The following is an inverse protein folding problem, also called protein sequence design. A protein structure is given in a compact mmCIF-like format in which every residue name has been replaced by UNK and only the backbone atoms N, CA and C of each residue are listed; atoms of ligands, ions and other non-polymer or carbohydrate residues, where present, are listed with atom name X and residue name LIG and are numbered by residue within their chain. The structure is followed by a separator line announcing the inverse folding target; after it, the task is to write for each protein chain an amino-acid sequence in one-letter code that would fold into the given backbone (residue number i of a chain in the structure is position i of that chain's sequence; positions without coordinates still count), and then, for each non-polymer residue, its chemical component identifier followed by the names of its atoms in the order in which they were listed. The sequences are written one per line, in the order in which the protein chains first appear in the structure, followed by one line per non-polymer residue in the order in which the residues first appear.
data_IF_348447786578
#
_entry.id   IF_348447786578
#
_cell.length_a   1.000
_cell.length_b   1.000
_cell.length_c   1.000
_cell.angle_alpha   90.00
_cell.angle_beta   90.00
_cell.angle_gamma   90.00
#
_symmetry.space_group_name_H-M   'P 1'
#
loop_
_entity.id
_entity.type
_entity.pdbx_description
1 polymer ?
#
# COMPACT_ATOMS: atom_id res chain seq x y z
N UNK A 1 -34.27 -12.63 -11.65
CA UNK A 1 -33.79 -11.70 -12.42
C UNK A 1 -32.08 -11.94 -12.51
N UNK A 2 -31.22 -12.75 -13.64
CA UNK A 2 -30.34 -13.06 -13.47
C UNK A 2 -29.18 -11.17 -13.12
N UNK A 3 -28.45 -11.64 -12.33
CA UNK A 3 -27.45 -10.46 -11.86
C UNK A 3 -26.02 -10.43 -12.96
N UNK A 4 -25.96 -9.31 -12.98
CA UNK A 4 -24.78 -8.60 -14.27
C UNK A 4 -23.83 -10.04 -14.03
N UNK A 5 -23.09 -10.21 -12.87
CA UNK A 5 -22.20 -11.36 -12.86
C UNK A 5 -22.58 -12.87 -12.86
N UNK A 6 -24.17 -13.07 -13.09
CA UNK A 6 -24.01 -14.25 -13.47
C UNK A 6 -24.53 -14.30 -15.10
N UNK A 7 -24.89 -13.35 -15.63
CA UNK A 7 -24.88 -12.93 -16.72
C UNK A 7 -23.47 -13.26 -17.54
N UNK A 8 -22.14 -12.29 -17.26
CA UNK A 8 -20.36 -12.70 -17.17
C UNK A 8 -20.20 -14.29 -17.09
N UNK A 9 -20.64 -14.93 -15.81
CA UNK A 9 -19.95 -16.08 -15.57
C UNK A 9 -20.82 -17.27 -17.22
N UNK A 10 -21.70 -16.94 -17.01
CA UNK A 10 -22.17 -17.65 -18.40
C UNK A 10 -21.61 -17.71 -19.76
N UNK A 11 -21.14 -16.18 -20.02
CA UNK A 11 -20.21 -16.02 -21.32
C UNK A 11 -19.25 -16.50 -21.43
N UNK A 12 -18.65 -17.22 -20.59
CA UNK A 12 -16.96 -17.94 -20.25
C UNK A 12 -17.90 -19.37 -19.87
N UNK A 13 -18.58 -20.06 -19.16
CA UNK A 13 -18.76 -21.22 -18.77
C UNK A 13 -18.76 -22.31 -20.03
N UNK A 14 -19.55 -21.73 -21.52
CA UNK A 14 -19.48 -22.90 -22.06
C UNK A 14 -18.31 -22.24 -23.04
N UNK A 15 -16.84 -22.10 -23.35
CA UNK A 15 -15.73 -21.97 -24.21
C UNK A 15 -15.14 -23.10 -24.25
N UNK A 16 -15.79 -24.39 -23.88
CA UNK A 16 -15.08 -25.34 -24.04
C UNK A 16 -15.51 -26.14 -25.22
N UNK A 17 -15.57 -25.75 -26.25
CA UNK A 17 -15.86 -26.05 -27.75
C UNK A 17 -14.51 -26.28 -28.43
N UNK A 18 -13.13 -25.98 -27.85
CA UNK A 18 -11.89 -26.26 -28.85
C UNK A 18 -12.05 -27.89 -28.67
N UNK A 19 -11.97 -28.52 -29.55
CA UNK A 19 -11.77 -30.07 -29.72
C UNK A 19 -10.54 -30.79 -29.06
N UNK A 20 -9.16 -29.62 -29.30
CA UNK A 20 -8.14 -30.75 -28.83
C UNK A 20 -7.56 -29.25 -28.58
N UNK A 21 -6.25 -29.01 -27.51
CA UNK A 21 -5.31 -28.21 -26.76
C UNK A 21 -4.92 -27.66 -27.77
N UNK A 22 -4.45 -28.09 -29.24
CA UNK A 22 -3.69 -27.41 -30.44
C UNK A 22 -4.84 -26.55 -30.61
N UNK A 23 -6.05 -27.24 -30.98
CA UNK A 23 -7.23 -25.86 -30.64
C UNK A 23 -7.68 -24.80 -30.65
N UNK A 24 -7.46 -25.16 -28.98
CA UNK A 24 -7.30 -24.05 -27.82
C UNK A 24 -6.25 -23.29 -28.12
N UNK A 25 -5.30 -23.61 -28.35
CA UNK A 25 -3.99 -22.32 -28.16
C UNK A 25 -4.20 -21.84 -29.41
N UNK A 26 -4.27 -21.97 -30.46
CA UNK A 26 -4.92 -21.40 -32.15
C UNK A 26 -5.55 -20.81 -31.84
N UNK A 27 -6.83 -21.08 -30.98
CA UNK A 27 -8.07 -20.18 -31.00
C UNK A 27 -7.46 -18.63 -30.06
N UNK A 28 -6.59 -19.48 -29.20
CA UNK A 28 -6.13 -18.17 -28.58
C UNK A 28 -5.19 -17.17 -28.51
N UNK A 29 -4.45 -17.59 -29.70
CA UNK A 29 -3.26 -16.93 -30.17
C UNK A 29 -4.49 -15.92 -31.09
N UNK A 30 -5.43 -16.60 -32.01
CA UNK A 30 -6.32 -15.81 -33.13
C UNK A 30 -6.68 -14.47 -32.45
N UNK A 31 -8.03 -15.39 -31.17
CA UNK A 31 -8.36 -14.07 -30.41
C UNK A 31 -6.86 -12.88 -29.63
N UNK A 32 -5.84 -13.24 -29.43
CA UNK A 32 -4.99 -12.11 -28.97
C UNK A 32 -4.55 -11.43 -30.37
N UNK A 33 -4.21 -11.62 -31.28
CA UNK A 33 -3.81 -11.35 -32.66
C UNK A 33 -5.15 -10.42 -32.86
N UNK A 34 -6.29 -10.49 -32.69
CA UNK A 34 -7.41 -9.63 -33.03
C UNK A 34 -7.83 -8.67 -31.87
N UNK A 35 -7.36 -8.83 -31.03
CA UNK A 35 -7.55 -7.57 -29.59
C UNK A 35 -6.33 -7.06 -30.35
N UNK A 36 -5.17 -7.02 -30.29
CA UNK A 36 -4.37 -6.36 -30.49
C UNK A 36 -4.13 -5.53 -32.20
N UNK A 37 -4.96 -5.78 -33.03
CA UNK A 37 -5.20 -5.00 -34.32
C UNK A 37 -6.46 -4.65 -34.39
N UNK A 38 -7.48 -4.46 -32.95
CA UNK A 38 -8.10 -3.40 -32.50
C UNK A 38 -7.53 -2.39 -31.77
N UNK A 39 -6.91 -2.65 -31.50
CA UNK A 39 -6.16 -1.78 -30.56
C UNK A 39 -5.36 -0.80 -31.13
N UNK A 40 -4.55 -1.68 -32.14
CA UNK A 40 -3.77 -0.96 -32.96
C UNK A 40 -4.50 0.19 -33.81
N UNK A 41 -5.52 -0.67 -34.30
CA UNK A 41 -6.35 0.33 -35.07
C UNK A 41 -6.96 1.89 -34.44
N UNK A 42 -7.54 1.21 -33.10
CA UNK A 42 -8.05 2.30 -32.74
C UNK A 42 -7.00 3.65 -32.04
N UNK A 43 -6.00 2.86 -31.83
CA UNK A 43 -4.70 4.03 -31.55
C UNK A 43 -4.33 4.58 -32.77
N UNK A 44 -4.13 3.96 -33.67
CA UNK A 44 -3.74 4.83 -35.34
C UNK A 44 -5.04 5.76 -35.58
N UNK A 45 -6.50 5.56 -35.30
CA UNK A 45 -7.19 6.78 -35.50
C UNK A 45 -7.27 7.89 -34.46
N UNK A 46 -7.04 7.35 -33.07
CA UNK A 46 -6.49 8.36 -32.00
C UNK A 46 -5.71 9.53 -32.27
N UNK A 47 -4.50 8.83 -33.18
CA UNK A 47 -3.80 9.38 -32.92
C UNK A 47 -3.12 10.31 -34.74
N UNK A 48 -4.12 9.98 -35.52
CA UNK A 48 -4.01 10.13 -36.93
C UNK A 48 -4.38 11.92 -36.93
N UNK A 49 -4.86 12.43 -36.33
CA UNK A 49 -4.99 13.67 -36.16
C UNK A 49 -3.65 14.42 -35.23
N UNK A 50 -3.07 13.87 -34.44
CA UNK A 50 -1.92 14.17 -33.76
C UNK A 50 -0.57 14.41 -34.21
N UNK A 51 -0.37 15.32 -35.29
CA UNK A 51 1.43 14.99 -35.78
C UNK A 51 1.67 16.23 -34.45
N UNK A 52 2.35 15.82 -33.20
CA UNK A 52 3.55 16.07 -32.95
C UNK A 52 4.93 16.90 -33.70
N UNK A 53 4.81 18.26 -33.52
CA UNK A 53 5.89 18.41 -34.63
C UNK A 53 7.36 17.79 -33.65
N UNK A 54 8.90 17.39 -34.63
CA UNK A 54 9.72 16.90 -34.44
C UNK A 54 10.57 17.79 -33.34
N UNK A 55 10.10 19.23 -33.76
CA UNK A 55 10.55 20.76 -32.74
C UNK A 55 10.17 20.24 -31.45
N UNK A 56 8.56 19.91 -31.28
CA UNK A 56 7.93 20.07 -30.35
C UNK A 56 8.18 19.32 -29.00
N UNK A 57 8.76 17.78 -29.76
CA UNK A 57 9.30 17.10 -28.84
C UNK A 57 10.38 16.86 -28.59
N UNK A 58 11.08 17.79 -29.27
CA UNK A 58 12.43 18.54 -28.83
C UNK A 58 12.78 19.23 -27.87
N UNK A 59 11.55 20.05 -28.08
CA UNK A 59 11.43 21.30 -27.05
C UNK A 59 10.92 20.68 -25.29
N UNK A 60 9.94 19.99 -25.62
CA UNK A 60 9.70 18.91 -24.61
C UNK A 60 10.98 17.93 -23.99
N UNK A 61 11.77 17.31 -24.45
CA UNK A 61 12.84 16.59 -24.25
C UNK A 61 13.69 17.71 -23.18
N UNK A 62 13.95 18.78 -24.21
CA UNK A 62 15.00 19.89 -23.63
C UNK A 62 14.30 20.17 -22.25
N UNK A 63 13.10 20.41 -22.03
CA UNK A 63 12.47 21.16 -20.62
C UNK A 63 12.81 19.90 -19.56
N UNK A 64 12.23 18.61 -20.13
CA UNK A 64 12.36 17.88 -19.33
C UNK A 64 13.89 17.47 -18.38
N UNK A 65 14.81 17.40 -19.59
CA UNK A 65 16.37 17.16 -18.88
C UNK A 65 16.45 18.82 -18.26
N UNK A 66 16.32 19.92 -18.07
CA UNK A 66 16.40 21.43 -17.52
C UNK A 66 15.44 20.54 -16.20
N UNK A 67 13.94 20.65 -15.97
CA UNK A 67 13.77 19.71 -14.47
C UNK A 67 14.39 19.05 -13.86
N UNK A 68 14.82 18.15 -14.38
CA UNK A 68 15.62 16.93 -13.79
C UNK A 68 16.95 17.79 -13.41
N UNK A 69 17.51 18.54 -13.95
CA UNK A 69 18.77 19.39 -13.45
C UNK A 69 18.28 20.10 -12.49
N UNK A 70 17.22 20.82 -12.69
CA UNK A 70 17.05 21.75 -11.31
C UNK A 70 16.94 20.82 -10.24
N UNK A 71 15.72 19.64 -10.46
CA UNK A 71 15.68 18.78 -9.14
C UNK A 71 16.83 18.10 -8.49
N UNK A 72 17.61 17.66 -9.40
CA UNK A 72 19.18 17.35 -8.75
C UNK A 72 20.07 18.25 -8.11
N UNK A 73 19.95 19.16 -8.53
CA UNK A 73 20.40 20.64 -7.87
C UNK A 73 20.02 20.83 -6.35
N UNK A 74 18.49 20.89 -6.43
CA UNK A 74 18.14 20.94 -5.34
C UNK A 74 18.23 19.99 -4.32
N UNK A 75 18.09 18.57 -4.36
CA UNK A 75 18.61 17.91 -4.16
C UNK A 75 19.52 17.47 -3.21
N UNK A 76 20.98 17.94 -4.12
CA UNK A 76 22.04 18.23 -3.55
C UNK A 76 21.92 19.10 -2.80
N UNK A 77 21.51 20.35 -2.87
CA UNK A 77 21.74 21.42 -1.65
C UNK A 77 21.12 20.73 -0.25
N UNK A 78 20.26 20.25 -0.63
CA UNK A 78 19.37 19.99 0.90
C UNK A 78 20.38 19.03 1.28
N UNK A 79 21.33 17.59 0.60
CA UNK A 79 22.34 17.02 1.11
C UNK A 79 23.33 17.84 1.59
N UNK A 80 23.81 18.96 0.90
CA UNK A 80 24.68 19.56 2.02
C UNK A 80 24.15 20.60 2.91
N UNK A 81 23.43 20.99 3.24
CA UNK A 81 22.50 21.62 4.12
C UNK A 81 22.37 20.51 5.25
N UNK A 82 21.39 19.42 5.16
CA UNK A 82 21.82 18.12 6.16
C UNK A 82 23.10 17.99 6.84
N UNK A 83 24.43 17.93 6.01
CA UNK A 83 25.82 17.30 5.90
C UNK A 83 26.24 18.68 7.29
N UNK A 84 26.08 19.90 6.73
CA UNK A 84 26.42 21.04 7.73
C UNK A 84 25.86 21.04 9.03
N UNK A 85 24.20 20.52 9.21
CA UNK A 85 23.87 20.56 10.43
C UNK A 85 24.35 19.01 11.23
N UNK A 86 24.53 18.21 10.33
CA UNK A 86 25.30 16.59 11.27
C UNK A 86 26.21 17.03 12.35
N UNK A 87 27.55 18.03 11.29
CA UNK A 87 28.37 18.72 12.55
C UNK A 87 28.20 19.07 13.44
N UNK A 88 27.25 20.31 13.08
CA UNK A 88 26.70 20.95 14.38
C UNK A 88 25.96 20.16 15.79
N UNK A 89 25.29 19.17 14.88
CA UNK A 89 24.77 18.16 16.12
C UNK A 89 25.79 17.61 16.88
N UNK A 90 27.22 16.86 16.48
CA UNK A 90 28.01 15.95 17.20
C UNK A 90 28.75 16.73 17.78
N UNK A 91 28.90 17.99 17.37
CA UNK A 91 30.34 18.80 18.39
C UNK A 91 28.82 19.02 19.67
N UNK A 92 27.70 19.36 19.59
CA UNK A 92 26.79 19.62 20.69
C UNK A 92 27.04 18.51 21.73
N UNK A 93 26.84 17.18 21.62
CA UNK A 93 26.46 15.58 22.25
C UNK A 93 28.24 15.09 22.85
N UNK A 94 28.99 15.52 22.30
CA UNK A 94 30.26 15.10 23.01
C UNK A 94 30.79 16.37 24.00
N UNK A 95 29.89 17.75 24.35
CA UNK A 95 30.11 18.56 25.57
C UNK A 95 28.69 17.32 26.63
N UNK A 96 27.69 17.14 26.19
CA UNK A 96 27.21 16.43 26.90
C UNK A 96 27.09 15.33 27.62
N UNK A 97 27.81 14.38 26.80
CA UNK A 97 28.43 13.30 27.67
C UNK A 97 29.25 12.89 28.90
N UNK A 98 29.69 14.49 28.69
CA UNK A 98 30.79 14.57 30.01
C UNK A 98 30.39 15.21 31.44
N UNK A 99 28.96 15.37 31.37
CA UNK A 99 28.04 15.49 32.52
C UNK A 99 27.21 15.03 32.75
N UNK A 100 27.09 13.69 32.23
CA UNK A 100 25.92 13.29 32.90
C UNK A 100 26.23 11.65 33.15
N UNK A 101 27.23 11.09 34.15
CA UNK A 101 27.62 9.56 35.24
C UNK A 101 27.49 10.42 36.26
N UNK A 102 25.94 10.95 36.69
CA UNK A 102 25.97 10.79 38.58
C UNK A 102 24.68 10.55 38.51
N UNK A 103 24.14 9.46 39.49
CA UNK A 103 22.55 8.86 39.85
C UNK A 103 21.60 8.87 39.04
N UNK A 104 20.20 7.75 39.47
CA UNK A 104 20.67 6.74 40.44
C UNK A 104 19.88 5.85 40.10
N UNK A 105 19.86 4.56 40.78
CA UNK A 105 18.66 3.63 40.71
C UNK A 105 17.19 3.85 40.41
N UNK A 106 16.40 2.87 39.87
CA UNK A 106 15.53 1.67 40.04
C UNK A 106 14.55 2.32 41.19
N UNK A 107 13.19 2.08 41.15
CA UNK A 107 12.52 1.10 40.79
C UNK A 107 11.09 1.06 40.08
N UNK A 108 10.58 -0.27 39.86
CA UNK A 108 8.54 -0.15 39.40
C UNK A 108 7.76 0.68 40.08
N UNK A 109 6.68 1.09 39.57
CA UNK A 109 5.39 0.47 39.37
C UNK A 109 4.75 0.39 38.44
N UNK A 110 3.48 -0.41 38.68
CA UNK A 110 2.40 -0.53 37.75
C UNK A 110 1.11 0.16 38.31
N UNK A 111 0.68 1.17 37.52
CA UNK A 111 -0.76 1.46 37.55
C UNK A 111 -1.80 1.17 36.15
N UNK A 112 -2.57 -0.25 36.79
CA UNK A 112 -3.21 -0.14 35.84
C UNK A 112 -5.31 0.43 36.26
N UNK A 113 -5.14 1.37 35.63
CA UNK A 113 -6.46 2.18 35.68
C UNK A 113 -7.53 1.40 34.50
N UNK A 114 -8.58 0.99 35.18
CA UNK A 114 -9.69 0.06 34.33
C UNK A 114 -11.03 1.81 34.69
N UNK A 115 -11.20 1.76 33.76
CA UNK A 115 -12.23 3.07 33.83
C UNK A 115 -13.68 2.22 32.76
N UNK A 116 -14.78 2.08 33.26
CA UNK A 116 -15.90 1.25 33.32
C UNK A 116 -16.88 3.03 33.59
N UNK A 117 -17.26 3.35 31.92
CA UNK A 117 -18.39 4.37 32.28
C UNK A 117 -19.08 4.21 30.76
N UNK A 118 -20.42 3.63 30.82
CA UNK A 118 -22.10 3.89 30.86
C UNK A 118 -22.01 4.75 29.96
N UNK A 119 -23.04 3.78 28.68
CA UNK A 119 -23.88 4.60 27.55
C UNK A 119 -25.00 5.11 28.35
N UNK A 120 -25.68 6.52 27.09
CA UNK A 120 -26.09 7.29 27.55
C UNK A 120 -27.30 7.16 25.98
N UNK A 121 -28.38 7.29 26.06
CA UNK A 121 -29.46 6.72 25.33
C UNK A 121 -29.91 7.93 24.20
N UNK A 122 -30.44 7.48 23.38
CA UNK A 122 -30.69 7.90 21.99
C UNK A 122 -31.49 9.13 22.31
N UNK A 123 -30.98 9.99 21.26
CA UNK A 123 -31.61 11.19 20.96
C UNK A 123 -31.76 11.33 19.41
N UNK A 124 -32.64 11.47 18.83
CA UNK A 124 -32.71 11.84 17.37
C UNK A 124 -32.79 13.42 17.43
N UNK A 125 -31.59 13.44 16.95
CA UNK A 125 -31.87 15.23 16.59
C UNK A 125 -30.85 15.16 14.66
N UNK A 126 -32.31 15.64 13.94
CA UNK A 126 -32.25 16.05 12.65
C UNK A 126 -31.36 17.68 12.54
N UNK A 127 -30.04 17.59 12.46
CA UNK A 127 -29.75 18.86 11.90
C UNK A 127 -28.33 18.53 11.15
N UNK A 128 -29.13 19.60 9.97
CA UNK A 128 -27.99 19.09 8.23
C UNK A 128 -26.60 19.62 8.57
N UNK A 129 -25.79 19.38 9.43
CA UNK A 129 -24.07 19.50 9.34
C UNK A 129 -23.40 18.69 8.94
N UNK A 130 -23.18 18.67 7.61
CA UNK A 130 -21.98 17.90 6.47
C UNK A 130 -20.93 18.16 6.99
N UNK A 131 -20.15 18.38 8.10
CA UNK A 131 -18.76 18.39 8.16
C UNK A 131 -18.18 17.42 9.43
N UNK A 132 -17.70 16.65 8.78
CA UNK A 132 -16.51 16.10 9.62
C UNK A 132 -16.51 14.79 10.70
N UNK A 133 -17.92 13.55 10.48
CA UNK A 133 -17.75 13.11 11.37
C UNK A 133 -17.40 11.35 10.39
N UNK A 134 -16.05 12.03 9.59
CA UNK A 134 -15.54 10.48 8.74
C UNK A 134 -14.82 9.86 9.72
N UNK A 135 -13.80 10.79 10.31
CA UNK A 135 -12.65 10.62 11.18
C UNK A 135 -12.48 9.43 12.23
N UNK A 136 -13.86 9.01 12.51
CA UNK A 136 -13.35 7.51 13.50
C UNK A 136 -13.46 6.44 12.85
N UNK A 137 -14.52 6.49 11.97
CA UNK A 137 -14.88 4.54 11.43
C UNK A 137 -13.67 4.40 10.84
N UNK A 138 -12.75 4.99 9.85
CA UNK A 138 -11.70 4.71 9.32
C UNK A 138 -10.78 4.30 9.99
N UNK A 139 -10.48 5.30 11.05
CA UNK A 139 -9.48 4.62 12.34
C UNK A 139 -9.75 3.25 12.27
N UNK A 140 -11.20 3.24 13.15
CA UNK A 140 -11.37 1.51 13.60
C UNK A 140 -11.43 0.55 12.49
N UNK A 141 -11.38 0.78 11.44
CA UNK A 141 -10.91 -0.22 10.22
C UNK A 141 -9.62 -0.87 10.08
N UNK A 142 -8.79 -0.23 10.46
CA UNK A 142 -7.58 0.03 10.42
C UNK A 142 -6.57 -0.92 11.14
N UNK A 143 -7.56 -0.08 13.00
CA UNK A 143 -6.91 -1.03 14.09
C UNK A 143 -7.41 -2.67 13.92
N UNK A 144 -8.69 -2.81 13.48
CA UNK A 144 -9.26 -4.01 13.09
C UNK A 144 -8.20 -4.85 12.12
N UNK A 145 -7.60 -4.60 11.25
CA UNK A 145 -6.66 -4.96 10.09
C UNK A 145 -5.60 -5.08 11.43
N UNK A 146 -4.81 -4.19 11.72
CA UNK A 146 -3.33 -4.27 11.82
C UNK A 146 -3.60 -5.52 13.24
N UNK A 147 -4.86 -5.84 13.62
CA UNK A 147 -4.86 -6.91 14.75
C UNK A 147 -4.93 -8.20 14.44
N UNK A 148 -5.73 -8.37 12.96
CA UNK A 148 -5.75 -9.65 12.46
C UNK A 148 -4.68 -9.97 11.71
N UNK A 149 -3.23 -8.86 11.23
CA UNK A 149 -2.03 -9.65 11.19
C UNK A 149 -0.90 -9.34 12.18
N UNK A 150 -1.24 -8.96 13.59
CA UNK A 150 -0.52 -9.20 14.43
C UNK A 150 -1.03 -10.57 14.84
N UNK A 151 -2.06 -10.96 14.59
CA UNK A 151 -2.14 -12.70 14.93
C UNK A 151 -1.05 -13.80 14.64
N UNK A 152 -0.85 -14.42 15.18
CA UNK A 152 0.87 -15.16 15.17
C UNK A 152 0.50 -16.57 13.95
N UNK A 153 -0.95 -16.71 13.85
CA UNK A 153 -1.19 -17.53 12.73
C UNK A 153 -1.00 -16.80 11.32
N UNK A 154 -1.85 -15.75 11.14
CA UNK A 154 -1.17 -14.38 9.94
C UNK A 154 0.67 -14.59 10.07
N UNK A 155 1.21 -14.59 10.92
CA UNK A 155 2.55 -14.45 10.60
C UNK A 155 3.18 -15.95 10.26
N UNK A 156 2.84 -17.14 10.66
CA UNK A 156 3.19 -18.45 10.29
C UNK A 156 2.74 -18.10 8.83
N UNK A 157 1.45 -18.37 8.76
CA UNK A 157 1.22 -18.42 7.06
C UNK A 157 2.24 -17.64 6.28
N UNK A 158 1.82 -16.50 6.57
CA UNK A 158 2.83 -15.33 5.79
C UNK A 158 4.67 -16.29 5.61
N UNK A 159 5.12 -16.26 6.21
CA UNK A 159 6.43 -17.11 6.35
C UNK A 159 6.53 -18.37 5.79
N UNK A 160 5.84 -19.22 5.39
CA UNK A 160 5.70 -20.37 4.94
C UNK A 160 5.36 -19.84 3.34
N UNK A 161 4.41 -18.87 3.23
CA UNK A 161 4.38 -18.85 2.23
C UNK A 161 5.37 -18.28 1.45
N UNK A 162 6.17 -17.28 1.97
CA UNK A 162 7.51 -16.64 1.57
C UNK A 162 8.92 -17.95 1.20
N UNK A 163 8.48 -18.49 2.02
CA UNK A 163 9.63 -19.89 2.07
C UNK A 163 9.60 -20.42 1.00
N UNK A 164 8.48 -21.04 0.84
CA UNK A 164 7.96 -21.95 -0.52
C UNK A 164 8.39 -21.23 -1.49
N UNK A 165 8.52 -19.67 -1.66
CA UNK A 165 8.59 -19.09 -2.84
C UNK A 165 10.28 -18.72 -3.52
N UNK A 166 11.19 -19.81 -2.94
CA UNK A 166 12.74 -20.33 -3.04
C UNK A 166 13.42 -18.78 -3.52
N UNK A 167 13.14 -17.18 -2.98
CA UNK A 167 13.72 -16.37 -2.71
C UNK A 167 13.28 -15.66 -4.78
N UNK A 168 12.05 -16.19 -5.38
CA UNK A 168 11.34 -15.58 -6.75
C UNK A 168 10.96 -14.29 -5.62
N UNK A 169 11.59 -13.49 -6.59
CA UNK A 169 10.32 -11.64 -5.66
C UNK A 169 9.13 -11.38 -6.36
N UNK A 170 8.83 -12.79 -7.58
CA UNK A 170 7.19 -12.28 -8.50
C UNK A 170 6.36 -13.37 -7.50
N UNK A 171 7.18 -14.82 -7.36
CA UNK A 171 6.09 -15.29 -6.39
C UNK A 171 6.15 -14.82 -4.77
N UNK A 172 6.94 -14.51 -4.18
CA UNK A 172 6.69 -13.83 -3.28
C UNK A 172 5.82 -12.97 -3.06
N UNK A 173 5.84 -12.09 -3.95
CA UNK A 173 4.78 -10.73 -4.19
C UNK A 173 3.21 -11.47 -4.46
N UNK A 174 2.96 -12.53 -5.72
CA UNK A 174 2.04 -13.47 -5.32
C UNK A 174 1.03 -13.99 -3.79
N UNK A 175 2.25 -14.86 -3.58
CA UNK A 175 1.87 -15.54 -2.01
C UNK A 175 1.97 -14.58 -0.79
N UNK A 176 2.28 -13.32 -0.98
CA UNK A 176 1.99 -12.50 0.19
C UNK A 176 0.81 -12.00 -0.57
N UNK A 177 0.64 -11.71 -1.07
CA UNK A 177 -0.92 -10.97 -1.68
C UNK A 177 -1.96 -12.11 -1.00
N UNK A 178 -1.85 -13.42 -1.59
CA UNK A 178 -2.85 -14.63 -1.46
C UNK A 178 -2.97 -14.49 0.02
N UNK A 179 -2.17 -14.44 0.93
CA UNK A 179 -2.04 -14.49 2.42
C UNK A 179 -2.81 -13.16 2.99
N UNK A 180 -2.39 -12.25 2.56
CA UNK A 180 -3.23 -10.91 2.87
C UNK A 180 -4.50 -10.89 2.37
N UNK A 181 -5.02 -11.46 1.34
CA UNK A 181 -6.45 -11.14 0.84
C UNK A 181 -7.53 -12.05 1.47
N UNK A 182 -7.09 -13.22 2.04
CA UNK A 182 -7.49 -14.70 2.79
C UNK A 182 -7.78 -13.54 4.41
N UNK A 183 -7.22 -12.33 4.67
CA UNK A 183 -7.95 -11.93 6.02
C UNK A 183 -8.47 -10.45 5.70
N UNK A 184 -8.17 -9.86 4.63
CA UNK A 184 -8.58 -8.30 4.34
C UNK A 184 -10.49 -8.47 3.78
N UNK A 185 -10.42 -9.63 2.79
CA UNK A 185 -11.92 -9.19 1.99
C UNK A 185 -12.86 -9.83 3.40
N UNK A 186 -12.65 -11.00 4.27
CA UNK A 186 -13.76 -11.38 5.06
C UNK A 186 -13.81 -10.46 6.15
N UNK A 187 -12.84 -9.39 6.71
CA UNK A 187 -12.34 -8.26 7.47
C UNK A 187 -13.62 -7.01 6.51
N UNK A 188 -13.13 -6.68 5.41
CA UNK A 188 -13.52 -5.44 4.75
C UNK A 188 -15.30 -5.68 4.71
N UNK A 189 -15.77 -7.28 4.18
CA UNK A 189 -17.22 -7.20 4.28
C UNK A 189 -17.74 -7.15 5.51
N UNK A 190 -17.09 -7.23 6.65
CA UNK A 190 -18.20 -6.67 8.27
C UNK A 190 -18.13 -5.11 8.35
N UNK A 191 -17.33 -4.65 7.27
CA UNK A 191 -17.63 -3.11 7.09
C UNK A 191 -18.64 -2.87 6.21
N UNK A 192 -19.16 -3.65 5.53
CA UNK A 192 -20.25 -3.16 4.18
C UNK A 192 -19.47 -3.41 2.97
N UNK A 193 -18.53 -3.86 3.07
CA UNK A 193 -17.45 -4.19 1.34
C UNK A 193 -18.02 -5.22 0.58
N UNK A 194 -18.00 -5.86 -0.63
CA UNK A 194 -18.56 -6.56 -0.99
C UNK A 194 -16.98 -7.54 -0.99
N UNK A 195 -17.81 -9.00 -0.73
CA UNK A 195 -16.06 -10.22 -0.54
C UNK A 195 -15.92 -10.35 -1.31
N UNK A 196 -14.97 -9.57 -2.17
CA UNK A 196 -14.19 -9.32 -3.24
C UNK A 196 -12.97 -9.12 -3.22
N UNK A 197 -11.42 -9.17 -4.25
CA UNK A 197 -10.43 -8.58 -4.35
C UNK A 197 -10.99 -7.30 -5.07
N UNK A 198 -11.89 -6.86 -5.45
CA UNK A 198 -11.70 -5.57 -6.14
C UNK A 198 -12.25 -4.96 -5.02
N UNK A 199 -13.71 -4.93 -4.14
CA UNK A 199 -13.49 -4.21 -2.92
C UNK A 199 -11.95 -3.88 -2.23
N UNK A 200 -11.18 -4.78 -1.72
CA UNK A 200 -10.14 -4.68 -1.51
C UNK A 200 -9.22 -3.72 -2.30
N UNK A 201 -9.23 -3.45 -3.24
CA UNK A 201 -8.87 -2.59 -4.18
C UNK A 201 -9.17 -1.46 -4.24
N UNK A 202 -10.75 -1.08 -3.77
CA UNK A 202 -11.41 0.45 -3.37
C UNK A 202 -10.80 0.96 -2.26
N UNK A 203 -11.26 0.13 -1.55
CA UNK A 203 -10.33 0.36 0.04
C UNK A 203 -8.83 0.78 0.09
N UNK A 204 -8.04 -0.07 -0.31
CA UNK A 204 -6.71 0.35 -1.02
C UNK A 204 -6.63 1.86 -1.61
N UNK A 205 -7.27 1.95 -2.60
CA UNK A 205 -7.43 3.44 -3.38
C UNK A 205 -7.90 4.87 -2.67
N UNK A 206 -9.12 4.16 -1.40
CA UNK A 206 -9.51 4.88 -0.75
C UNK A 206 -8.74 5.29 0.47
N UNK A 207 -8.09 4.43 0.97
CA UNK A 207 -6.94 4.49 1.82
C UNK A 207 -5.55 5.28 1.74
N UNK A 208 -5.49 5.38 0.44
CA UNK A 208 -4.06 6.10 -0.16
C UNK A 208 -4.66 7.26 -0.23
N UNK A 209 -5.70 8.06 -1.08
CA UNK A 209 -6.31 9.12 -1.01
C UNK A 209 -6.10 9.80 0.66
N UNK A 210 -6.77 8.93 1.41
CA UNK A 210 -6.35 9.90 3.02
C UNK A 210 -5.40 9.84 3.95
N UNK A 211 -4.25 8.95 3.21
CA UNK A 211 -2.43 9.30 3.89
C UNK A 211 -2.08 10.48 4.34
N UNK A 212 -2.62 11.61 2.61
CA UNK A 212 -2.12 12.74 2.84
C UNK A 212 -3.10 13.66 3.82
N UNK A 213 -4.24 13.62 4.30
CA UNK A 213 -4.69 14.48 5.80
C UNK A 213 -5.01 13.79 7.05
N UNK A 214 -4.33 12.41 7.20
CA UNK A 214 -4.24 11.80 8.47
C UNK A 214 -2.86 10.94 8.61
N UNK A 215 -2.14 11.80 9.28
CA UNK A 215 -0.84 11.29 9.71
C UNK A 215 -1.04 9.99 10.65
N UNK A 216 -2.07 9.84 11.22
CA UNK A 216 -2.37 8.83 12.02
C UNK A 216 -2.21 7.55 11.35
N UNK A 217 -2.81 7.66 10.07
CA UNK A 217 -3.03 6.58 9.31
C UNK A 217 -1.79 6.15 8.65
N UNK A 218 -0.87 6.97 8.20
CA UNK A 218 0.35 6.85 7.72
C UNK A 218 1.16 5.58 8.52
N UNK A 219 0.86 6.25 9.88
CA UNK A 219 1.72 5.14 10.79
C UNK A 219 1.30 4.08 10.81
N UNK A 220 -0.16 3.84 10.97
CA UNK A 220 -0.82 2.38 10.18
C UNK A 220 -0.41 1.97 9.32
N UNK A 221 -0.28 2.23 8.44
CA UNK A 221 -0.37 2.25 6.79
C UNK A 221 1.19 1.27 6.82
N UNK A 222 2.42 1.97 7.23
CA UNK A 222 3.72 1.77 7.67
C UNK A 222 3.92 0.66 8.75
N UNK A 223 2.77 0.63 9.80
CA UNK A 223 2.62 -0.76 10.57
C UNK A 223 2.05 -1.90 9.81
N UNK A 224 1.53 -1.71 9.14
CA UNK A 224 0.72 -2.83 8.23
C UNK A 224 2.24 -3.22 7.20
N UNK A 225 2.41 -2.30 6.45
CA UNK A 225 3.74 -2.71 5.74
C UNK A 225 4.55 -3.57 6.14
N UNK A 226 5.08 -3.07 7.32
CA UNK A 226 6.16 -3.77 8.33
C UNK A 226 5.52 -5.33 8.79
N UNK A 227 4.34 -5.82 8.81
CA UNK A 227 3.74 -6.94 9.13
C UNK A 227 3.73 -7.71 8.13
N UNK A 228 3.27 -7.16 7.14
CA UNK A 228 3.32 -7.84 5.42
C UNK A 228 4.68 -8.33 5.09
N UNK A 229 5.67 -7.46 5.03
CA UNK A 229 6.72 -7.36 4.31
C UNK A 229 8.23 -7.56 5.39
N UNK A 230 8.60 -8.94 6.11
CA UNK A 230 9.47 -8.96 6.65
C UNK A 230 11.03 -8.51 6.75
N UNK A 231 11.26 -8.35 5.41
CA UNK A 231 12.63 -7.62 4.92
C UNK A 231 12.69 -6.36 5.41
N UNK A 232 11.49 -5.64 6.14
CA UNK A 232 11.40 -4.22 6.44
C UNK A 232 12.05 -4.26 7.98
N UNK A 233 12.30 -5.14 8.27
CA UNK A 233 12.48 -5.01 9.65
C UNK A 233 14.43 -5.43 9.95
N UNK A 234 14.72 -5.27 9.16
CA UNK A 234 16.30 -5.74 9.10
C UNK A 234 17.28 -4.21 9.54
N UNK A 235 16.75 -3.09 9.58
CA UNK A 235 17.88 -2.20 9.90
C UNK A 235 18.22 -1.66 11.38
N UNK A 236 17.08 -1.89 12.19
CA UNK A 236 17.09 -1.15 13.84
C UNK A 236 18.20 -2.29 14.11
N UNK A 237 18.76 -3.44 14.14
CA UNK A 237 19.70 -4.19 14.84
C UNK A 237 21.09 -4.30 14.76
N UNK A 238 21.10 -3.62 12.75
CA UNK A 238 22.59 -4.18 12.26
C UNK A 238 23.56 -3.08 12.54
N UNK A 239 23.65 -2.05 13.53
CA UNK A 239 24.21 -1.03 14.06
C UNK A 239 24.56 -1.51 15.97
N UNK A 240 24.51 -2.69 15.96
CA UNK A 240 24.82 -2.91 17.50
C UNK A 240 26.15 -3.96 17.91
N UNK A 241 26.12 -4.45 16.63
CA UNK A 241 27.52 -5.73 17.05
C UNK A 241 28.42 -5.41 15.94
N UNK A 242 29.53 -4.17 16.51
CA UNK A 242 30.82 -4.00 15.76
C UNK A 242 31.11 -3.46 17.09
N UNK A 243 32.13 -4.37 17.91
CA UNK A 243 32.96 -4.44 18.81
C UNK A 243 34.03 -5.60 18.68
#
# INVERSE_FOLDING_TARGET
MATSSERINGMFANSSTWRSKEEEQKGRAALHTSQVNRYSAANARAFAGTTVSQEDLEKERQAAQKRKAAESLELNELLEAQKAESVKGQTLRIQAKAAAKKEKKMPFLVKKLRAETEAPAAEDTEAEGIGLAYSDSESSESDAMISEFLRPEFRYKLRDALTGSEGDMVKQAHARRDVCMAVEIPLLAKYGYDDSEEAVHQHSMAMASLLHDCPDLVAKNLELARLVNPTMDVDEDAHITAD
#
